data_IF_652562973333
#
_entry.id   IF_652562973333
#
_cell.length_a   1.000
_cell.length_b   1.000
_cell.length_c   1.000
_cell.angle_alpha   90.00
_cell.angle_beta   90.00
_cell.angle_gamma   90.00
#
_symmetry.space_group_name_H-M   'P 1'
#
loop_
_entity.id
_entity.type
_entity.pdbx_description
1 polymer ?
#
# COMPACT_ATOMS: atom_id res chain seq x y z
N UNK A 1 19.74 0.69 21.98
CA UNK A 1 19.13 -0.93 21.87
C UNK A 1 19.55 -1.58 22.95
N UNK A 2 20.50 -1.69 23.60
CA UNK A 2 20.66 -2.40 24.68
C UNK A 2 20.68 -2.17 25.96
N UNK A 3 19.48 -0.84 26.25
CA UNK A 3 19.00 -0.76 27.66
C UNK A 3 17.31 -1.03 27.44
N UNK A 4 16.97 -1.29 26.34
CA UNK A 4 15.89 -1.67 26.30
C UNK A 4 16.08 -3.31 26.68
N UNK A 5 16.62 -3.84 26.00
CA UNK A 5 16.74 -5.59 26.11
C UNK A 5 16.86 -5.92 27.50
N UNK A 6 18.11 -5.13 28.08
CA UNK A 6 18.28 -5.26 29.39
C UNK A 6 16.81 -5.03 30.45
N UNK A 7 16.24 -4.06 30.02
CA UNK A 7 14.48 -3.90 31.10
C UNK A 7 13.66 -4.75 30.88
N UNK A 8 13.57 -5.98 29.45
CA UNK A 8 12.94 -6.97 29.29
C UNK A 8 13.29 -7.92 30.10
N UNK A 9 14.57 -8.18 29.76
CA UNK A 9 15.20 -9.50 30.90
C UNK A 9 15.02 -9.03 32.09
N UNK A 10 14.04 -8.00 32.75
CA UNK A 10 13.77 -7.64 34.19
C UNK A 10 12.67 -7.85 34.99
N UNK A 11 11.45 -8.33 33.76
CA UNK A 11 9.97 -8.12 33.65
C UNK A 11 9.62 -6.28 34.11
N UNK A 12 10.18 -5.33 33.76
CA UNK A 12 10.07 -4.41 34.01
C UNK A 12 9.57 -3.35 32.72
N UNK A 13 8.92 -4.12 31.63
CA UNK A 13 8.33 -4.05 30.47
C UNK A 13 7.43 -2.28 30.33
N UNK A 14 6.92 -2.29 31.05
CA UNK A 14 5.73 -1.23 30.51
C UNK A 14 7.11 0.25 31.46
N UNK A 15 8.04 -0.24 32.30
CA UNK A 15 9.20 1.38 32.78
C UNK A 15 9.71 1.52 31.94
N UNK A 16 10.59 0.60 30.94
CA UNK A 16 11.36 0.52 29.90
C UNK A 16 10.14 1.52 28.78
N UNK A 17 9.42 1.39 28.38
CA UNK A 17 8.53 1.65 27.61
C UNK A 17 8.44 3.16 27.51
N UNK A 18 8.38 3.36 28.79
CA UNK A 18 7.63 4.91 29.48
C UNK A 18 8.65 5.52 29.15
N UNK A 19 10.10 5.07 29.58
CA UNK A 19 11.09 5.77 29.67
C UNK A 19 11.77 6.12 28.28
N UNK A 20 11.46 5.31 27.32
CA UNK A 20 11.72 5.50 26.10
C UNK A 20 10.63 6.31 25.48
N UNK A 21 9.41 6.40 25.64
CA UNK A 21 8.69 6.93 25.00
C UNK A 21 8.34 8.74 25.68
N UNK A 22 8.58 8.74 26.95
CA UNK A 22 9.23 10.02 27.43
C UNK A 22 10.32 10.77 26.87
N UNK A 23 11.37 9.58 26.32
CA UNK A 23 12.50 10.27 25.87
C UNK A 23 11.95 10.88 24.59
N UNK A 24 11.57 10.08 23.45
CA UNK A 24 10.83 10.23 22.53
C UNK A 24 9.86 11.64 22.41
N UNK A 25 8.94 11.62 23.64
CA UNK A 25 8.18 13.10 23.66
C UNK A 25 9.22 14.43 23.74
N UNK A 26 10.11 14.30 24.59
CA UNK A 26 10.73 15.30 24.80
C UNK A 26 12.00 15.87 23.94
N UNK A 27 12.65 14.94 23.19
CA UNK A 27 13.68 14.70 22.17
C UNK A 27 13.39 15.25 20.34
N UNK A 28 11.68 14.27 20.36
CA UNK A 28 11.05 14.40 19.08
C UNK A 28 10.15 15.18 19.20
N UNK A 29 9.36 15.71 20.16
CA UNK A 29 8.39 16.77 19.62
C UNK A 29 8.46 17.03 18.28
N UNK A 30 9.32 17.79 17.76
CA UNK A 30 9.38 18.64 16.48
C UNK A 30 9.55 17.54 15.15
N UNK A 31 9.78 16.10 15.45
CA UNK A 31 9.35 14.99 14.77
C UNK A 31 7.73 14.89 14.90
N UNK A 32 7.05 14.64 15.91
CA UNK A 32 6.11 13.96 16.15
C UNK A 32 5.03 15.32 15.36
N UNK A 33 5.18 16.87 15.34
CA UNK A 33 4.62 17.78 14.65
C UNK A 33 4.73 17.92 13.37
N UNK A 34 5.65 17.40 13.19
CA UNK A 34 6.27 17.08 11.63
C UNK A 34 5.51 16.07 10.73
N UNK A 35 4.87 15.03 11.55
CA UNK A 35 4.27 13.99 10.83
C UNK A 35 3.10 14.68 10.07
N UNK A 36 2.84 13.99 8.97
CA UNK A 36 1.21 14.14 8.04
C UNK A 36 -0.08 13.39 8.61
N UNK A 37 -0.20 13.81 9.70
CA UNK A 37 -1.25 13.55 10.26
C UNK A 37 -2.30 12.84 9.61
N UNK A 38 -2.74 13.90 8.41
CA UNK A 38 -3.68 13.28 7.92
C UNK A 38 -3.61 12.23 6.68
N UNK A 39 -2.34 12.22 5.87
CA UNK A 39 -1.91 10.99 5.56
C UNK A 39 -1.53 9.30 6.37
N UNK A 40 -1.14 9.34 7.97
CA UNK A 40 -1.07 8.47 8.76
C UNK A 40 -3.00 8.27 8.68
N UNK A 41 -3.68 8.80 9.02
CA UNK A 41 -5.17 8.63 9.09
C UNK A 41 -6.08 8.09 7.68
N UNK A 42 -5.37 8.31 6.56
CA UNK A 42 -5.71 8.01 5.30
C UNK A 42 -5.31 6.40 5.33
N UNK A 43 -3.95 6.44 5.83
CA UNK A 43 -3.27 5.18 6.23
C UNK A 43 -4.32 4.05 6.91
N UNK A 44 -4.39 4.65 8.25
CA UNK A 44 -5.73 4.04 9.01
C UNK A 44 -6.85 3.38 8.43
N UNK A 45 -7.21 4.54 7.97
CA UNK A 45 -9.26 3.85 7.04
C UNK A 45 -8.35 2.83 6.29
N UNK A 46 -7.58 3.20 5.07
CA UNK A 46 -6.98 1.99 4.19
C UNK A 46 -7.30 0.88 5.26
N UNK A 47 -6.69 0.67 6.14
CA UNK A 47 -6.23 -1.12 6.68
C UNK A 47 -7.73 -1.14 7.44
N UNK A 48 -8.66 -0.62 8.23
CA UNK A 48 -10.07 -0.42 8.00
C UNK A 48 -10.98 -0.68 6.81
N UNK A 49 -10.81 -0.29 5.77
CA UNK A 49 -11.72 -0.75 4.78
C UNK A 49 -11.01 -2.21 4.30
N UNK A 50 -9.98 -2.69 3.97
CA UNK A 50 -8.94 -3.80 4.07
C UNK A 50 -9.83 -5.15 4.79
N UNK A 51 -9.82 -4.70 5.93
CA UNK A 51 -10.11 -5.42 7.06
C UNK A 51 -11.70 -5.83 6.84
N UNK A 52 -12.05 -4.67 6.74
CA UNK A 52 -14.04 -4.74 6.05
C UNK A 52 -14.20 -5.65 4.79
N UNK A 53 -13.28 -5.34 4.05
CA UNK A 53 -13.90 -5.83 2.90
C UNK A 53 -13.51 -7.56 3.09
N UNK A 54 -12.24 -7.61 3.68
CA UNK A 54 -12.29 -9.56 3.74
C UNK A 54 -12.77 -9.59 4.46
N UNK A 55 -14.04 -9.59 5.05
CA UNK A 55 -15.44 -9.64 6.11
C UNK A 55 -16.47 -9.93 5.40
N UNK A 56 -16.47 -9.15 4.40
CA UNK A 56 -17.65 -9.49 3.31
C UNK A 56 -17.59 -10.89 2.66
N UNK A 57 -18.71 -11.75 3.05
CA UNK A 57 -19.13 -13.09 2.34
C UNK A 57 -19.03 -13.08 0.82
N UNK A 58 -19.41 -11.81 0.43
CA UNK A 58 -19.75 -11.78 -1.33
C UNK A 58 -17.91 -11.34 -2.04
N UNK A 59 -17.35 -10.92 -1.25
CA UNK A 59 -16.14 -11.03 -1.53
C UNK A 59 -14.91 -12.17 -1.40
N UNK A 60 -15.81 -12.52 -0.49
CA UNK A 60 -14.95 -13.73 0.05
C UNK A 60 -14.89 -15.06 -1.09
N UNK A 61 -15.92 -15.17 -1.22
CA UNK A 61 -16.83 -16.13 -2.42
C UNK A 61 -15.78 -15.86 -3.71
N UNK A 62 -15.42 -14.73 -4.37
CA UNK A 62 -14.96 -13.93 -4.75
C UNK A 62 -13.59 -14.30 -5.23
N UNK A 63 -13.23 -14.07 -4.37
CA UNK A 63 -11.42 -13.83 -3.97
C UNK A 63 -11.23 -15.25 -3.57
N UNK A 64 -11.78 -16.37 -3.08
CA UNK A 64 -11.55 -17.72 -3.46
C UNK A 64 -11.41 -18.46 -4.75
N UNK A 65 -12.12 -17.51 -5.70
CA UNK A 65 -12.00 -18.04 -6.91
C UNK A 65 -10.86 -17.59 -8.07
N UNK A 66 -10.16 -15.91 -7.31
CA UNK A 66 -9.07 -15.51 -7.89
C UNK A 66 -7.99 -16.54 -7.13
N UNK A 67 -7.60 -17.13 -6.38
CA UNK A 67 -6.45 -18.14 -6.33
C UNK A 67 -6.97 -19.47 -7.20
N UNK A 68 -7.64 -19.32 -7.98
CA UNK A 68 -7.72 -20.49 -9.17
C UNK A 68 -7.68 -20.11 -10.83
N UNK A 69 -7.60 -18.48 -10.62
CA UNK A 69 -7.30 -17.68 -11.85
C UNK A 69 -5.98 -18.50 -12.56
N UNK A 70 -6.22 -18.31 -13.96
CA UNK A 70 -4.57 -18.28 -14.60
C UNK A 70 -4.15 -17.04 -14.23
N UNK A 71 -2.74 -17.16 -14.50
CA UNK A 71 -1.80 -15.77 -14.42
C UNK A 71 -2.14 -14.74 -14.79
N UNK A 72 -2.53 -14.34 -15.93
CA UNK A 72 -3.06 -13.45 -16.80
C UNK A 72 -4.46 -13.24 -15.69
N UNK A 73 -5.33 -13.97 -15.40
CA UNK A 73 -6.43 -13.26 -14.62
C UNK A 73 -5.85 -12.74 -13.58
N UNK A 74 -5.51 -12.92 -12.58
CA UNK A 74 -4.19 -12.76 -11.44
C UNK A 74 -3.73 -11.53 -12.07
N UNK A 75 -2.92 -11.21 -12.88
CA UNK A 75 -2.63 -10.03 -13.04
C UNK A 75 -3.72 -8.80 -13.77
N UNK A 76 -4.87 -9.19 -14.59
CA UNK A 76 -5.58 -8.14 -14.76
C UNK A 76 -6.53 -8.22 -13.71
N UNK A 77 -6.81 -9.06 -12.41
CA UNK A 77 -7.65 -8.74 -11.26
C UNK A 77 -6.53 -7.66 -10.34
N UNK A 78 -5.79 -7.70 -10.31
CA UNK A 78 -4.33 -7.31 -9.16
C UNK A 78 -4.55 -5.77 -9.90
N UNK A 79 -4.39 -5.56 -10.89
CA UNK A 79 -4.17 -4.43 -11.80
C UNK A 79 -5.69 -3.11 -11.68
N UNK A 80 -6.69 -4.08 -11.83
CA UNK A 80 -8.12 -3.52 -11.47
C UNK A 80 -8.00 -3.19 -10.04
N UNK A 81 -7.95 -4.12 -9.35
CA UNK A 81 -8.18 -3.92 -8.06
C UNK A 81 -7.23 -2.60 -7.00
N UNK A 82 -5.51 -2.75 -7.84
CA UNK A 82 -5.25 -1.33 -7.04
C UNK A 82 -5.41 -0.36 -7.74
N UNK A 83 -6.23 -0.04 -9.17
CA UNK A 83 -6.70 1.43 -9.83
C UNK A 83 -8.04 1.94 -8.68
N UNK A 84 -8.54 0.91 -8.46
CA UNK A 84 -10.24 1.05 -7.74
C UNK A 84 -9.48 1.85 -6.33
N UNK A 85 -8.98 0.72 -5.61
CA UNK A 85 -7.93 1.05 -3.89
C UNK A 85 -7.37 1.68 -3.65
N UNK A 86 -5.94 0.86 -4.32
CA UNK A 86 -4.42 1.28 -4.53
C UNK A 86 -3.68 0.29 -4.07
N UNK A 87 -2.32 0.47 -4.84
CA UNK A 87 -0.99 -0.38 -4.42
C UNK A 87 -0.81 -1.13 -3.49
N UNK A 88 -1.05 -0.61 -1.83
CA UNK A 88 -0.60 -0.77 -0.91
C UNK A 88 -1.72 -1.88 -0.51
N UNK A 89 -3.24 -1.23 -0.44
CA UNK A 89 -4.34 -2.29 -0.29
C UNK A 89 -4.92 -3.33 -0.32
N UNK A 90 -4.57 -2.97 -2.18
CA UNK A 90 -4.49 -4.31 -3.09
C UNK A 90 -3.68 -5.27 -3.22
N UNK A 91 -2.21 -4.81 -2.69
CA UNK A 91 -1.40 -6.19 -2.10
C UNK A 91 -1.67 -6.89 -1.34
N UNK A 92 -2.06 -6.13 0.22
CA UNK A 92 -2.78 -6.67 1.66
C UNK A 92 -3.78 -7.51 1.11
N UNK A 93 -4.89 -7.53 0.49
CA UNK A 93 -5.76 -7.98 0.54
C UNK A 93 -5.49 -9.11 -0.55
N UNK A 94 -4.57 -9.10 -1.93
CA UNK A 94 -4.68 -10.44 -2.52
C UNK A 94 -4.03 -11.35 -1.60
N UNK A 95 -2.62 -10.90 -1.12
CA UNK A 95 -2.10 -11.80 0.02
C UNK A 95 -2.47 -12.70 0.70
N UNK A 96 -3.71 -12.26 1.33
CA UNK A 96 -4.89 -13.18 2.10
C UNK A 96 -5.27 -14.56 0.98
N UNK A 97 -4.74 -14.47 -0.24
CA UNK A 97 -5.98 -15.31 -0.95
C UNK A 97 -4.80 -15.77 -1.69
N UNK A 98 -3.44 -15.13 -2.08
CA UNK A 98 -2.85 -15.85 -3.22
C UNK A 98 -1.63 -15.61 -2.56
N UNK A 99 0.01 -16.75 -3.30
CA UNK A 99 0.85 -16.32 -2.65
C UNK A 99 1.97 -15.10 -3.40
N UNK A 100 2.68 -14.88 -2.46
CA UNK A 100 3.81 -13.64 -2.42
C UNK A 100 4.60 -14.36 -3.98
N UNK A 101 4.22 -12.84 -5.30
CA UNK A 101 4.90 -13.38 -6.17
C UNK A 101 4.84 -12.26 -7.04
N UNK A 102 6.06 -12.39 -7.75
CA UNK A 102 6.77 -11.53 -8.49
C UNK A 102 5.56 -10.57 -9.53
N UNK A 103 4.71 -11.39 -10.11
CA UNK A 103 3.16 -11.18 -11.07
C UNK A 103 2.62 -10.15 -10.10
N UNK A 104 2.03 -10.70 -8.81
CA UNK A 104 1.43 -9.50 -8.06
C UNK A 104 1.98 -8.37 -7.68
N UNK A 105 3.38 -8.56 -7.21
CA UNK A 105 3.67 -6.98 -7.29
C UNK A 105 4.23 -6.33 -7.91
N UNK A 106 3.85 -6.48 -9.75
CA UNK A 106 4.16 -6.27 -10.46
C UNK A 106 3.03 -5.74 -11.05
N UNK A 107 1.86 -6.24 -10.75
CA UNK A 107 0.59 -6.17 -11.01
C UNK A 107 -0.23 -5.06 -10.41
N UNK A 108 -0.05 -5.11 -9.00
CA UNK A 108 -0.77 -4.14 -8.34
C UNK A 108 -0.18 -2.62 -8.39
N UNK A 109 2.02 -2.81 -8.72
CA UNK A 109 2.52 -1.39 -9.13
C UNK A 109 1.81 -1.01 -9.92
N UNK A 110 1.86 -1.69 -11.45
CA UNK A 110 1.25 -0.88 -12.55
C UNK A 110 -0.43 -0.02 -12.38
N UNK A 111 -1.32 -1.14 -11.70
CA UNK A 111 -2.23 -1.01 -11.00
C UNK A 111 -2.74 0.61 -10.34
N UNK A 112 -1.57 1.00 -9.22
CA UNK A 112 -1.18 2.02 -9.03
C UNK A 112 -0.85 3.49 -9.21
N UNK A 113 -0.16 2.89 -10.81
CA UNK A 113 0.22 4.29 -11.71
C UNK A 113 -1.49 4.53 -12.46
N UNK A 114 -2.36 4.20 -12.44
CA UNK A 114 -3.33 4.45 -13.16
C UNK A 114 -4.60 5.44 -13.28
N UNK A 115 -4.62 5.67 -11.85
CA UNK A 115 -5.95 6.96 -11.32
C UNK A 115 -5.24 7.57 -10.33
N UNK A 116 -5.84 8.45 -10.08
CA UNK A 116 -5.69 9.80 -8.69
C UNK A 116 -5.69 9.08 -7.49
N UNK A 117 -6.71 7.76 -6.77
CA UNK A 117 -6.36 7.27 -5.84
C UNK A 117 -5.12 5.76 -6.04
N UNK A 118 -5.53 5.79 -7.21
CA UNK A 118 -4.57 4.58 -7.27
C UNK A 118 -3.45 4.18 -6.15
N UNK A 119 -1.84 5.22 -6.09
CA UNK A 119 -1.36 5.26 -5.35
C UNK A 119 -0.88 6.42 -4.21
N UNK A 120 -0.32 6.24 -2.78
CA UNK A 120 -0.37 6.93 -2.07
C UNK A 120 0.90 8.16 -2.91
N UNK A 121 1.86 7.67 -3.57
CA UNK A 121 2.59 8.31 -3.77
C UNK A 121 2.33 8.96 -5.11
N UNK A 122 0.80 9.61 -6.00
CA UNK A 122 0.02 10.44 -6.58
C UNK A 122 -0.04 11.30 -5.70
N UNK A 123 -1.10 10.94 -4.50
CA UNK A 123 -1.44 11.81 -3.42
C UNK A 123 -0.22 12.81 -2.93
N UNK A 124 0.96 12.53 -2.68
CA UNK A 124 2.32 13.11 -2.17
C UNK A 124 2.41 14.14 -3.37
N UNK A 125 2.69 13.15 -4.64
CA UNK A 125 3.50 14.42 -5.31
C UNK A 125 2.01 15.21 -6.07
N UNK A 126 0.75 15.13 -6.42
CA UNK A 126 -0.27 16.40 -6.17
C UNK A 126 0.21 17.44 -4.94
N UNK A 127 0.45 16.80 -3.83
CA UNK A 127 0.40 17.82 -2.74
C UNK A 127 1.65 18.65 -2.87
N UNK A 128 3.16 18.08 -3.17
CA UNK A 128 3.81 18.77 -3.76
C UNK A 128 3.95 19.67 -5.04
N UNK A 129 3.29 19.53 -5.65
CA UNK A 129 3.19 19.99 -7.19
C UNK A 129 2.48 21.32 -7.08
N UNK A 130 1.59 21.29 -6.52
CA UNK A 130 1.18 22.92 -5.56
C UNK A 130 0.43 23.85 -6.47
N UNK A 131 -0.05 23.29 -8.01
CA UNK A 131 -0.65 24.12 -9.70
C UNK A 131 -1.61 22.77 -9.73
N UNK A 132 -2.79 23.88 -9.65
CA UNK A 132 -4.10 23.17 -10.48
C UNK A 132 -4.02 22.68 -11.38
N UNK A 133 -3.73 23.00 -12.56
CA UNK A 133 -3.39 22.41 -13.50
C UNK A 133 -2.96 21.20 -13.91
N UNK A 134 -2.34 20.50 -12.68
CA UNK A 134 -1.39 19.45 -12.85
C UNK A 134 -2.75 18.41 -12.54
N UNK A 135 -3.76 18.56 -12.00
CA UNK A 135 -4.92 17.42 -11.57
C UNK A 135 -5.80 17.36 -12.73
N UNK A 136 -5.59 17.80 -13.61
CA UNK A 136 -6.10 17.56 -15.28
C UNK A 136 -5.11 16.57 -15.81
N UNK A 137 -3.88 16.96 -15.85
CA UNK A 137 -2.42 16.54 -16.43
C UNK A 137 -2.22 14.98 -15.87
N UNK A 138 -2.51 15.16 -14.58
CA UNK A 138 -2.12 14.04 -14.11
C UNK A 138 -2.59 12.12 -14.02
N UNK A 139 -3.95 12.35 -14.83
CA UNK A 139 -4.88 11.09 -15.09
C UNK A 139 -4.01 10.84 -16.24
N UNK A 140 -3.97 11.93 -17.07
CA UNK A 140 -3.55 11.35 -18.37
C UNK A 140 -1.77 10.56 -18.57
N UNK A 141 -1.00 11.44 -17.74
CA UNK A 141 0.46 11.02 -17.45
C UNK A 141 0.28 9.80 -16.86
N UNK A 142 -0.52 9.53 -15.69
CA UNK A 142 -0.98 7.97 -15.18
C UNK A 142 -1.30 6.74 -16.16
N UNK A 143 -2.48 7.58 -16.90
CA UNK A 143 -2.78 6.23 -18.08
C UNK A 143 -1.80 6.14 -18.94
N UNK A 144 -0.81 7.31 -19.44
CA UNK A 144 0.14 6.55 -20.17
C UNK A 144 1.34 5.42 -19.74
N UNK A 145 1.91 6.05 -18.51
CA UNK A 145 2.59 4.86 -17.45
C UNK A 145 2.05 3.73 -17.12
N UNK A 146 0.84 3.77 -16.83
CA UNK A 146 0.35 1.93 -16.79
C UNK A 146 -0.13 1.52 -18.04
N UNK A 147 -0.33 1.64 -19.17
CA UNK A 147 -0.20 1.24 -20.48
C UNK A 147 1.10 0.75 -20.88
N UNK A 148 2.65 1.78 -20.82
CA UNK A 148 3.62 1.72 -21.15
C UNK A 148 4.16 0.19 -20.32
N UNK A 149 3.75 0.53 -18.94
CA UNK A 149 4.43 0.00 -17.44
C UNK A 149 3.51 -1.71 -18.16
N UNK A 150 2.07 -1.55 -18.30
CA UNK A 150 1.07 -2.94 -17.98
C UNK A 150 1.54 -3.73 -19.42
N UNK A 151 2.15 -3.27 -20.81
CA UNK A 151 2.45 -4.18 -21.80
C UNK A 151 3.94 -4.68 -22.00
N UNK A 152 4.96 -3.64 -20.96
CA UNK A 152 5.99 -3.97 -20.70
C UNK A 152 6.64 -4.90 -19.62
N UNK A 153 5.75 -4.97 -18.36
CA UNK A 153 5.77 -5.61 -17.84
C UNK A 153 5.60 -7.01 -17.25
N UNK A 154 3.94 -7.47 -18.33
CA UNK A 154 4.02 -8.29 -18.87
C UNK A 154 4.74 -9.25 -19.65
N UNK A 155 5.07 -8.56 -20.56
CA UNK A 155 6.60 -9.06 -21.56
C UNK A 155 7.96 -9.50 -20.49
N UNK A 156 8.44 -8.37 -19.85
CA UNK A 156 9.17 -8.97 -19.32
C UNK A 156 9.19 -10.15 -18.37
N UNK A 157 8.09 -10.69 -17.54
CA UNK A 157 7.63 -11.32 -17.03
C UNK A 157 7.80 -13.02 -17.57
N UNK A 158 7.34 -12.95 -18.73
CA UNK A 158 7.00 -13.72 -19.72
C UNK A 158 9.04 -14.21 -20.19
N UNK A 159 9.61 -13.82 -20.22
CA UNK A 159 11.38 -13.97 -20.22
C UNK A 159 11.94 -14.14 -19.17
N UNK A 160 10.86 -13.95 -17.97
CA UNK A 160 11.90 -14.07 -16.26
C UNK A 160 11.68 -15.37 -15.94
N UNK A 161 10.25 -15.32 -16.19
CA UNK A 161 9.90 -16.92 -15.80
C UNK A 161 9.59 -18.05 -16.76
#
# INVERSE_FOLDING_TARGET
>A
MSFFLTALELRQELWGLVLVAAGFIVLARRVIISVDWTLLLVFIAMFIDVYLLTQLPALQGVFNQVGALSHLGLWLTAIGLSQVISNVPSTILLLNYVPVSALLAWAVNIGGFGLLPGSLANLIALRMANDRRIWVAIPFLFAADARVGGAGGYGLLQLVS
#
